data_IF_690087313447
#
_entry.id   IF_690087313447
#
_cell.length_a   1.000
_cell.length_b   1.000
_cell.length_c   1.000
_cell.angle_alpha   90.00
_cell.angle_beta   90.00
_cell.angle_gamma   90.00
#
_symmetry.space_group_name_H-M   'P 1'
#
loop_
_entity.id
_entity.type
_entity.pdbx_description
1 polymer ?
#
# COMPACT_ATOMS: atom_id res chain seq x y z
N UNK A 1 -12.08 14.21 -7.09
CA UNK A 1 -10.44 13.74 -7.37
C UNK A 1 -9.73 15.42 -7.07
N UNK A 2 -8.71 15.31 -6.41
CA UNK A 2 -7.99 15.96 -5.82
C UNK A 2 -7.24 17.05 -7.00
N UNK A 3 -6.85 18.39 -7.19
CA UNK A 3 -6.62 19.09 -8.19
C UNK A 3 -5.04 18.40 -8.93
N UNK A 4 -4.05 17.59 -8.86
CA UNK A 4 -3.38 16.81 -9.29
C UNK A 4 -4.09 15.85 -9.80
N UNK A 5 -5.15 15.70 -9.09
CA UNK A 5 -5.48 14.54 -9.98
C UNK A 5 -6.54 14.75 -11.23
N UNK A 6 -7.04 15.99 -11.14
CA UNK A 6 -7.87 16.34 -12.12
C UNK A 6 -6.83 16.85 -13.33
N UNK A 7 -5.59 17.59 -13.39
CA UNK A 7 -4.37 18.25 -14.10
C UNK A 7 -4.02 16.07 -14.76
N UNK A 8 -3.95 15.52 -14.03
CA UNK A 8 -3.40 14.42 -14.34
C UNK A 8 -4.23 13.47 -15.73
N UNK A 9 -6.05 13.93 -14.92
CA UNK A 9 -7.03 13.13 -16.17
C UNK A 9 -7.15 13.90 -17.08
N UNK A 10 -7.10 15.27 -17.24
CA UNK A 10 -6.94 16.20 -18.44
C UNK A 10 -6.08 15.71 -19.37
N UNK A 11 -4.89 15.94 -18.71
CA UNK A 11 -3.76 15.08 -19.45
C UNK A 11 -4.15 13.93 -20.81
N UNK A 12 -4.56 12.85 -19.94
CA UNK A 12 -4.72 11.36 -20.40
C UNK A 12 -6.10 11.85 -21.35
N UNK A 13 -7.44 12.84 -21.54
CA UNK A 13 -7.95 13.14 -21.69
C UNK A 13 -7.42 13.52 -23.42
N UNK A 14 -6.68 14.25 -23.13
CA UNK A 14 -6.15 15.34 -24.07
C UNK A 14 -5.55 14.39 -25.33
N UNK A 15 -4.62 13.49 -24.88
CA UNK A 15 -3.88 12.16 -25.30
C UNK A 15 -4.88 11.59 -26.43
N UNK A 16 -5.27 10.99 -25.30
CA UNK A 16 -6.59 10.32 -26.19
C UNK A 16 -7.22 10.48 -27.33
N UNK A 17 -8.08 11.79 -27.46
CA UNK A 17 -8.63 13.20 -28.13
C UNK A 17 -7.60 13.22 -29.22
N UNK A 18 -6.11 13.46 -29.35
CA UNK A 18 -5.32 13.01 -30.20
C UNK A 18 -5.15 12.32 -31.21
N UNK A 19 -5.46 10.71 -30.41
CA UNK A 19 -5.21 9.50 -30.70
C UNK A 19 -6.42 9.09 -31.56
N UNK A 20 -7.63 9.48 -30.96
CA UNK A 20 -9.06 8.44 -31.64
C UNK A 20 -9.22 9.94 -32.61
N UNK A 21 -9.07 11.33 -32.66
CA UNK A 21 -9.45 12.81 -33.41
C UNK A 21 -10.94 12.09 -33.85
N UNK A 22 -11.64 12.17 -32.56
CA UNK A 22 -13.47 12.33 -32.52
C UNK A 22 -13.46 13.35 -33.16
N UNK A 23 -14.94 13.81 -33.81
CA UNK A 23 -15.57 14.33 -34.91
C UNK A 23 -16.74 14.65 -34.42
N UNK A 24 -17.07 15.98 -34.02
CA UNK A 24 -18.76 16.15 -33.21
C UNK A 24 -18.99 15.60 -31.95
N UNK A 25 -19.67 16.26 -31.47
CA UNK A 25 -20.22 15.90 -30.06
C UNK A 25 -20.35 14.25 -29.47
N UNK A 26 -20.75 13.20 -30.02
CA UNK A 26 -21.25 12.19 -29.95
C UNK A 26 -20.01 11.29 -29.89
N UNK A 27 -18.70 11.59 -30.91
CA UNK A 27 -17.91 10.76 -30.73
C UNK A 27 -16.81 11.58 -29.57
N UNK A 28 -16.69 12.67 -29.51
CA UNK A 28 -16.31 13.53 -28.14
C UNK A 28 -16.26 13.03 -27.22
N UNK A 29 -18.02 12.68 -26.59
CA UNK A 29 -18.36 12.01 -25.72
C UNK A 29 -18.16 10.37 -25.13
N UNK A 30 -18.33 10.04 -26.63
CA UNK A 30 -17.42 8.38 -26.67
C UNK A 30 -15.73 8.44 -26.04
N UNK A 31 -14.93 9.54 -26.17
CA UNK A 31 -13.93 9.36 -26.27
C UNK A 31 -14.19 10.22 -24.82
N UNK A 32 -14.53 10.64 -23.84
CA UNK A 32 -14.36 11.00 -22.33
C UNK A 32 -14.54 9.56 -21.65
N UNK A 33 -16.02 8.75 -22.07
CA UNK A 33 -16.41 8.11 -21.69
C UNK A 33 -14.93 6.95 -21.32
N UNK A 34 -14.50 6.56 -22.65
CA UNK A 34 -13.33 5.77 -22.78
C UNK A 34 -12.07 6.06 -21.57
N UNK A 35 -11.97 7.92 -22.15
CA UNK A 35 -10.82 8.10 -21.11
C UNK A 35 -10.88 7.62 -19.33
N UNK A 36 -12.13 8.04 -18.99
CA UNK A 36 -12.49 7.70 -17.57
C UNK A 36 -12.63 6.23 -17.35
N UNK A 37 -13.02 5.58 -18.10
CA UNK A 37 -12.66 4.18 -17.64
C UNK A 37 -11.70 3.73 -17.90
N UNK A 38 -10.70 3.87 -18.34
CA UNK A 38 -9.30 4.14 -18.90
C UNK A 38 -8.53 4.36 -17.63
N UNK A 39 -8.86 5.81 -17.00
CA UNK A 39 -8.91 6.49 -15.28
C UNK A 39 -8.53 5.31 -14.47
N UNK A 40 -10.20 5.04 -14.51
CA UNK A 40 -10.69 4.19 -13.35
C UNK A 40 -9.87 2.97 -12.87
N UNK A 41 -9.30 2.11 -14.25
CA UNK A 41 -8.72 0.80 -14.26
C UNK A 41 -7.01 1.39 -14.38
N UNK A 42 -6.57 2.30 -14.60
CA UNK A 42 -4.92 2.28 -14.04
C UNK A 42 -5.21 3.12 -12.18
N UNK A 43 -5.96 3.38 -11.77
CA UNK A 43 -6.24 3.80 -10.42
C UNK A 43 -6.12 2.92 -9.60
N UNK A 44 -7.20 1.56 -10.08
CA UNK A 44 -7.39 0.21 -9.32
C UNK A 44 -6.26 -0.53 -9.53
N UNK A 45 -5.44 -0.41 -10.96
CA UNK A 45 -3.94 -1.32 -10.90
C UNK A 45 -3.05 -0.51 -9.92
N UNK A 46 -2.72 0.95 -9.82
CA UNK A 46 -2.01 1.29 -8.91
C UNK A 46 -1.85 1.61 -7.63
N UNK A 47 -3.78 0.95 -7.08
CA UNK A 47 -4.20 0.77 -6.17
C UNK A 47 -3.63 -0.99 -5.40
N UNK A 48 -3.70 -1.85 -6.22
CA UNK A 48 -3.77 -3.06 -6.32
C UNK A 48 -2.29 -3.13 -6.25
N UNK A 49 -1.15 -2.67 -6.88
CA UNK A 49 0.15 -2.67 -7.09
C UNK A 49 0.67 -2.02 -5.61
N UNK A 50 0.24 -1.03 -5.12
CA UNK A 50 0.36 -0.84 -3.72
C UNK A 50 -0.18 -1.56 -2.68
N UNK A 51 -1.43 -2.13 -2.96
CA UNK A 51 -1.58 -3.44 -1.95
C UNK A 51 -0.37 -4.67 -2.19
N UNK A 52 -0.48 -5.23 -3.27
CA UNK A 52 0.21 -6.61 -3.11
C UNK A 52 1.41 -6.70 -3.38
N UNK A 53 2.21 -5.60 -3.88
CA UNK A 53 3.61 -5.75 -5.28
C UNK A 53 4.60 -6.31 -3.90
N UNK A 54 5.19 -5.20 -3.03
CA UNK A 54 6.80 -5.16 -2.75
C UNK A 54 6.67 -4.71 -1.33
N UNK A 55 6.25 -3.36 -0.76
CA UNK A 55 6.40 -2.35 0.52
C UNK A 55 5.63 -3.30 1.28
N UNK A 56 4.33 -3.99 1.44
CA UNK A 56 3.63 -4.76 2.63
C UNK A 56 4.37 -5.85 2.60
N UNK A 57 5.33 -7.10 1.67
CA UNK A 57 5.90 -7.60 2.07
C UNK A 57 7.37 -7.58 2.40
N UNK A 58 7.93 -6.96 1.67
CA UNK A 58 9.46 -6.30 2.54
C UNK A 58 9.35 -5.51 3.49
N UNK A 59 8.31 -4.69 4.08
CA UNK A 59 8.08 -4.10 5.32
C UNK A 59 7.42 -4.63 5.92
N UNK A 60 6.59 -5.64 5.70
CA UNK A 60 6.04 -6.91 7.20
C UNK A 60 7.65 -7.87 7.34
N UNK A 61 8.38 -8.11 6.41
CA UNK A 61 9.51 -9.26 6.59
C UNK A 61 10.58 -8.02 7.64
N UNK A 62 10.90 -7.13 6.84
CA UNK A 62 11.86 -6.44 7.49
C UNK A 62 11.55 -5.30 8.48
N UNK A 63 10.08 -5.13 9.36
CA UNK A 63 9.54 -4.53 9.98
C UNK A 63 9.59 -5.42 11.22
N UNK A 64 9.44 -6.91 10.89
CA UNK A 64 8.82 -7.77 12.22
C UNK A 64 10.25 -8.62 12.46
N UNK A 65 11.25 -8.38 11.72
CA UNK A 65 12.86 -8.45 12.01
C UNK A 65 13.96 -7.80 11.68
N UNK A 66 13.89 -6.21 12.12
CA UNK A 66 15.24 -5.71 11.88
C UNK A 66 16.70 -6.39 11.89
N UNK A 67 16.62 -7.76 12.41
CA UNK A 67 18.16 -8.24 12.18
C UNK A 67 17.96 -9.61 11.09
N UNK A 68 18.40 -9.27 10.21
CA UNK A 68 18.65 -10.80 9.39
C UNK A 68 19.00 -12.00 10.19
N UNK A 69 19.29 -12.15 10.87
CA UNK A 69 19.68 -13.03 12.32
C UNK A 69 18.27 -13.49 12.79
N UNK A 70 17.77 -12.42 13.00
CA UNK A 70 16.52 -12.99 13.57
C UNK A 70 15.12 -13.24 12.60
N UNK A 71 15.35 -12.87 11.63
CA UNK A 71 14.52 -13.35 10.28
C UNK A 71 14.88 -14.98 10.17
N UNK A 72 16.50 -15.10 9.93
CA UNK A 72 17.32 -16.47 10.06
C UNK A 72 15.99 -17.90 11.05
N UNK A 73 16.17 -16.95 12.15
CA UNK A 73 15.60 -17.60 13.21
C UNK A 73 14.27 -18.27 13.44
N UNK A 74 13.54 -16.81 13.09
CA UNK A 74 12.13 -17.36 12.51
C UNK A 74 11.72 -18.15 11.83
N UNK A 75 12.20 -17.83 10.32
CA UNK A 75 12.51 -19.07 9.38
C UNK A 75 12.86 -20.42 9.38
N UNK A 76 14.07 -20.77 10.21
CA UNK A 76 14.24 -21.94 10.99
C UNK A 76 13.33 -22.40 12.38
N UNK A 77 12.44 -21.78 13.28
CA UNK A 77 11.67 -22.06 13.85
C UNK A 77 10.32 -22.84 13.01
N UNK A 78 9.79 -21.72 12.02
CA UNK A 78 8.74 -21.81 11.21
C UNK A 78 9.30 -23.46 10.39
N UNK A 79 10.40 -23.94 10.26
CA UNK A 79 10.50 -24.76 9.30
C UNK A 79 10.97 -26.38 10.67
N UNK A 80 10.80 -25.91 11.67
CA UNK A 80 10.61 -26.77 12.59
C UNK A 80 8.99 -27.18 13.07
N UNK A 81 8.31 -26.48 12.49
CA UNK A 81 7.16 -26.73 13.33
C UNK A 81 6.63 -25.49 14.26
N UNK A 82 7.89 -25.11 14.72
CA UNK A 82 7.17 -23.68 15.60
C UNK A 82 6.73 -22.67 15.22
N UNK A 83 5.90 -21.64 15.95
CA UNK A 83 5.28 -20.63 16.20
C UNK A 83 6.10 -19.70 16.48
N UNK A 84 6.20 -18.85 15.25
CA UNK A 84 7.31 -17.68 15.68
C UNK A 84 6.20 -16.62 16.73
N UNK A 85 7.32 -16.29 17.56
CA UNK A 85 6.50 -15.42 18.70
C UNK A 85 5.42 -14.24 18.20
N UNK A 86 4.35 -14.39 19.21
CA UNK A 86 3.41 -13.50 18.73
C UNK A 86 3.19 -12.19 19.07
N UNK A 87 2.69 -11.28 18.68
CA UNK A 87 2.66 -9.66 18.69
C UNK A 87 2.28 -9.44 20.30
N UNK A 88 1.51 -10.41 21.08
CA UNK A 88 1.11 -10.50 22.41
C UNK A 88 2.40 -10.77 23.06
N UNK A 89 2.94 -11.83 23.06
CA UNK A 89 4.55 -11.89 23.33
C UNK A 89 5.55 -10.96 23.47
N UNK A 90 5.72 -10.60 22.19
CA UNK A 90 6.49 -9.43 22.22
C UNK A 90 6.11 -8.05 22.85
N UNK A 91 4.79 -7.66 23.07
CA UNK A 91 4.77 -7.17 24.14
C UNK A 91 4.57 -6.83 25.30
N UNK A 92 4.69 -8.55 26.26
CA UNK A 92 5.09 -8.73 27.31
C UNK A 92 6.90 -9.05 27.49
N UNK A 93 6.97 -9.18 26.43
CA UNK A 93 8.78 -8.96 26.40
C UNK A 93 9.38 -7.49 26.33
N UNK A 94 8.57 -6.50 25.75
CA UNK A 94 9.09 -5.37 25.66
C UNK A 94 8.15 -4.65 27.18
N UNK A 95 7.30 -5.38 27.56
CA UNK A 95 7.02 -4.35 28.90
C UNK A 95 7.79 -5.38 30.32
N UNK A 96 8.66 -6.06 29.96
CA UNK A 96 9.33 -6.55 31.21
C UNK A 96 11.07 -6.07 30.32
N UNK A 97 11.12 -5.64 29.43
CA UNK A 97 12.53 -4.80 28.91
C UNK A 97 12.40 -3.50 29.53
N UNK A 98 11.21 -3.11 29.02
CA UNK A 98 11.29 -1.67 30.09
C UNK A 98 11.22 -1.30 31.54
N UNK A 99 10.63 -2.50 32.40
CA UNK A 99 10.70 -2.18 33.57
C UNK A 99 12.28 -2.36 34.06
N UNK A 100 13.13 -3.43 33.41
CA UNK A 100 13.96 -3.92 33.62
C UNK A 100 15.60 -2.86 33.33
N UNK A 101 14.53 -1.81 32.37
CA UNK A 101 15.77 -0.58 32.09
C UNK A 101 15.01 0.50 33.51
N UNK A 102 14.57 0.52 34.11
CA UNK A 102 14.51 0.79 35.12
C UNK A 102 13.39 2.39 34.51
N UNK A 103 12.50 2.19 33.51
CA UNK A 103 11.58 2.85 32.97
C UNK A 103 9.99 3.37 33.20
N UNK A 104 8.93 3.65 33.01
CA UNK A 104 7.96 3.57 33.75
C UNK A 104 7.58 1.79 33.51
N UNK A 105 6.90 1.40 34.72
CA UNK A 105 5.98 0.05 34.47
C UNK A 105 4.85 0.48 34.25
N UNK A 106 4.44 -0.21 33.46
CA UNK A 106 3.36 -0.51 32.29
C UNK A 106 3.16 -2.26 31.93
N UNK A 107 1.26 -1.81 32.33
CA UNK A 107 0.81 -3.34 31.50
C UNK A 107 0.98 -3.68 30.15
N UNK A 108 1.14 -4.94 29.58
CA UNK A 108 1.33 -5.12 28.51
C UNK A 108 0.48 -5.08 27.72
N UNK A 109 -0.84 -4.83 27.89
CA UNK A 109 -1.87 -4.30 26.93
C UNK A 109 -1.89 -2.73 27.09
N UNK A 110 -0.98 -1.72 27.26
CA UNK A 110 -0.89 -0.54 27.39
C UNK A 110 0.46 -0.16 26.47
N UNK A 111 1.49 -0.82 26.56
CA UNK A 111 2.59 -0.64 26.06
C UNK A 111 2.47 -0.52 24.61
N UNK A 112 2.04 -0.98 23.78
CA UNK A 112 1.22 -0.43 22.26
C UNK A 112 0.77 0.84 22.39
N UNK A 113 0.04 1.74 23.09
CA UNK A 113 -0.14 2.97 23.45
C UNK A 113 0.90 4.19 23.51
N UNK A 114 1.93 3.84 23.96
CA UNK A 114 3.36 4.34 24.14
C UNK A 114 4.24 4.23 23.38
N UNK A 115 4.43 3.47 22.57
CA UNK A 115 5.27 3.34 21.76
C UNK A 115 6.70 4.31 21.45
N UNK A 116 6.22 5.44 21.04
CA UNK A 116 6.67 6.52 20.82
C UNK A 116 7.31 7.38 21.56
N UNK A 117 6.69 7.08 23.39
CA UNK A 117 7.20 7.63 24.32
C UNK A 117 8.29 6.74 24.77
N UNK A 118 8.30 5.27 24.91
CA UNK A 118 9.03 4.22 25.47
C UNK A 118 10.98 4.49 24.26
N UNK A 119 10.56 4.48 23.14
CA UNK A 119 11.72 4.78 21.87
C UNK A 119 12.52 6.20 22.73
N UNK A 120 11.67 7.09 22.98
CA UNK A 120 12.20 8.75 22.94
C UNK A 120 12.65 8.47 24.58
N UNK A 121 12.18 7.62 25.43
CA UNK A 121 12.90 7.16 26.74
C UNK A 121 14.06 6.53 26.51
N UNK A 122 14.05 5.37 25.71
CA UNK A 122 15.29 4.54 25.31
C UNK A 122 16.43 5.20 25.02
N UNK A 123 16.09 6.28 23.84
CA UNK A 123 17.36 6.99 22.94
C UNK A 123 18.31 7.98 24.19
N UNK A 124 17.05 8.21 24.69
CA UNK A 124 17.81 9.42 25.84
C UNK A 124 18.76 8.57 27.12
N UNK A 125 17.92 7.48 27.10
CA UNK A 125 18.12 6.85 28.40
C UNK A 125 20.19 6.74 28.86
N UNK A 126 20.90 6.64 28.21
CA UNK A 126 22.20 6.89 28.05
C UNK A 126 22.41 8.77 28.35
N UNK A 127 21.94 9.49 28.37
CA UNK A 127 22.36 11.00 28.69
C UNK A 127 21.76 10.71 30.19
N UNK A 128 21.11 10.09 30.75
CA UNK A 128 20.90 10.08 32.47
C UNK A 128 21.85 9.34 32.99
N UNK A 129 22.22 10.12 34.64
CA UNK A 129 23.11 9.17 35.39
C UNK A 129 22.92 8.07 35.62
N UNK A 130 23.49 6.76 35.83
CA UNK A 130 22.77 5.34 35.92
C UNK A 130 21.98 5.58 37.69
N UNK A 131 21.23 4.56 37.78
CA UNK A 131 20.27 4.40 39.04
C UNK A 131 21.60 3.97 40.20
N UNK A 132 21.51 4.08 41.13
CA UNK A 132 22.22 3.36 42.56
C UNK A 132 22.20 1.91 41.99
N UNK A 133 23.52 1.51 41.91
CA UNK A 133 23.90 0.02 41.84
C UNK A 133 23.86 -0.51 40.87
N UNK A 134 23.68 0.13 39.12
CA UNK A 134 23.81 0.03 37.89
C UNK A 134 25.46 0.59 37.52
N UNK A 135 25.39 -0.22 36.90
CA UNK A 135 26.71 0.18 35.89
C UNK A 135 26.72 0.47 34.47
N UNK A 136 27.47 1.71 33.87
CA UNK A 136 26.99 2.30 32.46
C UNK A 136 27.03 1.43 31.67
N UNK A 137 27.65 -0.26 32.04
CA UNK A 137 27.48 -1.20 31.01
C UNK A 137 26.27 -2.15 31.02
N UNK A 138 25.68 -2.17 32.26
CA UNK A 138 24.33 -2.73 32.29
C UNK A 138 23.00 -1.79 31.61
N UNK A 139 23.26 -0.45 31.43
CA UNK A 139 22.03 0.46 30.81
C UNK A 139 22.37 0.29 29.70
N UNK A 140 23.83 0.07 28.94
CA UNK A 140 23.52 0.04 27.60
C UNK A 140 23.27 -1.38 27.22
N UNK A 141 23.21 -2.64 27.52
CA UNK A 141 22.97 -3.47 27.39
C UNK A 141 21.49 -3.35 27.79
N UNK A 142 20.63 -2.64 28.98
CA UNK A 142 19.25 -2.41 28.58
C UNK A 142 18.70 -1.33 27.51
N UNK A 143 19.51 -0.60 27.30
CA UNK A 143 19.23 0.16 26.10
C UNK A 143 19.23 -0.49 25.01
N UNK A 144 19.96 -1.20 24.60
CA UNK A 144 20.22 -2.24 23.36
C UNK A 144 18.86 -3.36 23.08
N UNK A 145 18.36 -3.89 24.44
CA UNK A 145 17.52 -4.96 24.60
C UNK A 145 16.58 -4.43 24.44
N UNK A 146 16.39 -3.15 24.55
CA UNK A 146 14.71 -2.42 24.92
C UNK A 146 14.53 -1.69 23.61
N UNK A 147 15.50 -1.28 22.55
CA UNK A 147 15.74 -0.50 21.33
C UNK A 147 15.01 -2.00 20.34
N UNK A 148 15.32 -3.22 20.55
CA UNK A 148 15.63 -4.20 19.83
C UNK A 148 14.14 -4.47 19.79
N UNK A 149 13.55 -5.23 21.62
CA UNK A 149 12.10 -5.07 21.04
C UNK A 149 11.07 -3.87 20.95
N UNK A 150 11.23 -2.79 20.99
CA UNK A 150 10.51 -1.67 20.47
C UNK A 150 10.79 -1.82 18.73
N UNK A 151 11.83 -1.55 17.82
CA UNK A 151 11.49 -2.30 16.68
C UNK A 151 11.17 -3.52 16.40
N UNK A 152 11.06 -4.41 17.01
CA UNK A 152 10.50 -5.81 16.76
C UNK A 152 8.90 -5.87 17.06
N UNK A 153 8.64 -5.42 17.80
CA UNK A 153 6.72 -4.63 17.99
C UNK A 153 6.23 -3.68 16.88
N UNK A 154 7.00 -2.36 17.33
CA UNK A 154 6.08 -1.75 15.70
C UNK A 154 6.48 -2.46 14.39
N UNK A 155 7.34 -3.45 14.07
CA UNK A 155 7.03 -3.97 13.07
C UNK A 155 6.14 -4.73 12.64
N UNK A 156 6.07 -5.46 13.99
CA UNK A 156 4.59 -6.67 14.00
C UNK A 156 3.28 -5.87 14.13
N UNK A 157 3.15 -4.83 14.55
CA UNK A 157 1.92 -4.06 14.57
C UNK A 157 1.93 -3.45 13.23
N UNK A 158 3.16 -3.09 12.49
CA UNK A 158 2.94 -2.55 11.15
C UNK A 158 2.72 -4.03 10.16
N UNK A 159 2.93 -5.02 10.10
CA UNK A 159 2.25 -6.16 9.45
C UNK A 159 0.85 -6.61 10.35
N UNK A 160 0.20 -6.73 11.65
CA UNK A 160 -1.09 -6.91 11.17
C UNK A 160 -1.94 -5.84 10.84
N UNK A 161 -0.93 -4.29 10.94
CA UNK A 161 -2.39 -3.10 9.98
C UNK A 161 -1.78 -3.37 7.99
N UNK A 162 -0.94 -3.76 8.13
CA UNK A 162 -0.64 -4.29 6.35
C UNK A 162 -1.62 -5.18 5.95
N UNK A 163 -1.95 -6.37 6.60
CA UNK A 163 -2.08 -7.69 6.53
C UNK A 163 -4.26 -7.43 6.85
N UNK A 164 -4.35 -6.20 8.00
CA UNK A 164 -6.33 -5.75 7.80
C UNK A 164 -6.19 -4.76 6.52
N UNK A 165 -5.43 -4.13 5.52
CA UNK A 165 -5.64 -3.44 4.81
C UNK A 165 -5.71 -4.27 3.51
N UNK A 166 -4.65 -5.91 3.66
CA UNK A 166 -5.12 -6.53 2.13
C UNK A 166 -6.84 -6.81 2.03
N UNK A 167 -7.19 -6.90 1.29
CA UNK A 167 -8.44 -7.62 1.06
C UNK A 167 -9.09 -8.54 1.02
N UNK A 168 -10.26 -8.74 1.76
CA UNK A 168 -10.38 -10.52 2.29
C UNK A 168 -11.02 -11.03 1.16
N UNK A 169 -11.14 -12.40 1.08
CA UNK A 169 -11.82 -12.78 -0.15
C UNK A 169 -13.17 -12.19 -0.98
N UNK A 170 -14.39 -11.53 0.12
CA UNK A 170 -14.53 -11.04 -0.11
C UNK A 170 -14.75 -9.27 -1.26
N UNK A 171 -13.42 -8.49 -0.75
CA UNK A 171 -13.22 -7.66 -1.45
C UNK A 171 -12.03 -8.19 -2.47
N UNK A 172 -11.71 -8.96 -2.76
CA UNK A 172 -10.82 -9.46 -3.77
C UNK A 172 -12.33 -9.27 -5.15
N UNK A 173 -13.04 -10.42 -4.21
CA UNK A 173 -14.08 -10.52 -5.65
C UNK A 173 -14.45 -9.20 -6.03
N UNK A 174 -15.34 -8.12 -5.44
CA UNK A 174 -15.75 -7.33 -5.67
C UNK A 174 -15.12 -6.44 -6.55
N UNK A 175 -13.41 -6.71 -6.60
CA UNK A 175 -12.40 -5.90 -7.34
C UNK A 175 -12.27 -6.15 -8.74
N UNK A 176 -12.45 -7.59 -8.84
CA UNK A 176 -12.39 -8.61 -10.39
C UNK A 176 -13.61 -7.99 -11.01
N UNK A 177 -14.89 -8.21 -9.67
CA UNK A 177 -16.46 -7.93 -10.58
C UNK A 177 -16.55 -6.41 -11.15
N UNK A 178 -15.53 -5.77 -10.35
CA UNK A 178 -15.62 -4.28 -11.01
C UNK A 178 -14.30 -4.10 -12.21
N UNK A 179 -13.23 -4.56 -11.98
CA UNK A 179 -12.64 -4.79 -13.04
C UNK A 179 -13.49 -5.57 -14.77
N UNK A 180 -13.79 -5.98 -14.20
CA UNK A 180 -15.07 -7.08 -15.45
C UNK A 180 -15.96 -5.89 -15.54
N UNK A 181 -16.59 -5.23 -14.99
CA UNK A 181 -17.46 -4.40 -14.97
C UNK A 181 -17.11 -3.14 -16.40
N UNK A 182 -15.70 -2.89 -15.51
CA UNK A 182 -14.71 -1.58 -16.79
C UNK A 182 -14.69 -2.37 -17.94
N UNK A 183 -14.24 -3.41 -18.08
CA UNK A 183 -13.28 -3.98 -19.10
C UNK A 183 -14.46 -4.19 -20.15
N UNK A 184 -15.51 -4.57 -19.63
CA UNK A 184 -16.65 -4.09 -20.89
C UNK A 184 -17.14 -2.97 -21.03
N UNK A 185 -17.26 -1.96 -20.35
CA UNK A 185 -17.54 -0.52 -20.49
C UNK A 185 -16.76 -0.48 -21.90
N UNK A 186 -15.50 -0.39 -21.47
CA UNK A 186 -14.51 0.14 -22.47
C UNK A 186 -14.89 -0.65 -23.88
N UNK A 187 -15.01 -1.88 -23.63
CA UNK A 187 -15.21 -2.34 -25.00
C UNK A 187 -16.43 -1.70 -25.85
N UNK A 188 -17.15 -1.90 -25.10
CA UNK A 188 -18.56 -1.18 -25.76
C UNK A 188 -18.29 0.06 -26.29
N UNK A 189 -17.56 1.11 -25.33
CA UNK A 189 -17.71 2.49 -26.02
C UNK A 189 -16.62 2.83 -27.40
N UNK A 190 -15.43 1.64 -27.25
CA UNK A 190 -14.57 1.60 -28.59
C UNK A 190 -15.35 0.97 -29.69
N UNK A 191 -16.44 0.32 -29.35
CA UNK A 191 -17.01 -0.37 -30.49
C UNK A 191 -18.16 0.50 -30.89
N UNK A 192 -18.65 1.14 -30.37
CA UNK A 192 -19.36 2.39 -30.53
C UNK A 192 -18.49 3.50 -31.37
N UNK A 193 -17.26 3.87 -30.92
CA UNK A 193 -16.89 4.81 -31.53
C UNK A 193 -16.32 4.63 -33.01
N UNK A 194 -15.69 2.74 -33.07
CA UNK A 194 -15.86 2.62 -34.59
C UNK A 194 -16.48 2.30 -35.22
N UNK A 195 -18.28 2.38 -34.82
CA UNK A 195 -19.70 2.42 -35.80
C UNK A 195 -19.32 3.59 -36.72
N UNK A 196 -19.32 4.75 -35.10
CA UNK A 196 -20.07 6.10 -36.00
C UNK A 196 -18.66 6.35 -36.96
N UNK A 197 -17.14 6.35 -36.50
CA UNK A 197 -15.95 6.86 -37.68
C UNK A 197 -16.19 5.66 -38.97
N UNK A 198 -16.53 4.75 -38.92
CA UNK A 198 -16.78 3.38 -40.14
C UNK A 198 -17.83 4.53 -41.00
N UNK A 199 -19.03 4.84 -40.26
CA UNK A 199 -19.86 5.20 -41.03
C UNK A 199 -19.58 6.66 -41.75
N UNK A 200 -18.91 7.78 -41.20
CA UNK A 200 -18.38 9.06 -41.37
C UNK A 200 -17.49 8.69 -42.69
N UNK A 201 -16.69 8.13 -42.42
CA UNK A 201 -15.56 7.38 -43.65
C UNK A 201 -16.37 7.23 -45.32
N UNK A 202 -17.75 6.13 -45.13
CA UNK A 202 -18.64 5.80 -46.37
C UNK A 202 -18.81 7.43 -46.45
N UNK A 203 -19.87 8.10 -45.83
CA UNK A 203 -19.60 9.30 -46.09
C UNK A 203 -19.25 10.34 -47.03
N UNK A 204 -18.33 10.42 -46.54
CA UNK A 204 -17.19 11.37 -47.09
C UNK A 204 -16.72 10.85 -48.70
N UNK A 205 -16.64 9.36 -48.67
CA UNK A 205 -16.09 8.31 -49.66
C UNK A 205 -17.38 8.92 -51.08
N UNK A 206 -18.39 8.30 -50.54
CA UNK A 206 -19.64 9.22 -51.18
C UNK A 206 -20.27 10.60 -51.91
N UNK A 207 -19.23 11.57 -51.28
CA UNK A 207 -19.04 13.28 -51.42
C UNK A 207 -18.17 13.29 -52.28
N UNK A 208 -17.03 12.41 -51.93
CA UNK A 208 -16.24 12.73 -53.53
C UNK A 208 -16.27 11.89 -54.74
N UNK A 209 -17.40 10.97 -54.89
CA UNK A 209 -17.89 10.13 -55.70
C UNK A 209 -18.69 11.32 -56.78
N UNK A 210 -19.54 11.75 -56.09
CA UNK A 210 -20.87 12.67 -56.77
C UNK A 210 -19.80 14.08 -56.98
N UNK A 211 -18.69 14.64 -56.60
CA UNK A 211 -18.01 15.65 -57.30
C UNK A 211 -17.37 15.06 -58.71
N UNK A 212 -17.20 14.10 -58.96
CA UNK A 212 -15.87 14.10 -59.88
C UNK A 212 -16.76 13.48 -61.26
N UNK A 213 -18.15 13.91 -61.48
CA UNK A 213 -18.55 13.29 -62.93
C UNK A 213 -19.42 14.74 -63.52
#
# INVERSE_FOLDING_TARGET
MTETEQEAFDEHLCALKADLQPVGYLEGEIVLSIAYTLWRQRKLYAWQEFMTQSEMRQAVEAAAYPNPVELSIARLQTAQGQRPASTAACLLELSAAVADAGLIQMPASKVADFLPLVRGAAETMLLMPPPEGRSKTEMRLAQHTLLTWLDRVEGLLDETQARALVPGEAGLNLIMRYEGSLGRSLQRSLDQLRVLQARRTKFRTDEDEDDAD
#
